data_IF_646936032159
#
_entry.id   IF_646936032159
#
_cell.length_a   1.000
_cell.length_b   1.000
_cell.length_c   1.000
_cell.angle_alpha   90.00
_cell.angle_beta   90.00
_cell.angle_gamma   90.00
#
_symmetry.space_group_name_H-M   'P 1'
#
loop_
_entity.id
_entity.type
_entity.pdbx_description
1 polymer ?
#
# COMPACT_ATOMS: atom_id res chain seq x y z
N UNK A 1 -13.31 -2.01 11.74
CA UNK A 1 -13.01 -0.54 12.54
C UNK A 1 -11.64 -0.16 12.32
N UNK A 2 -11.49 1.50 12.34
CA UNK A 2 -10.02 1.97 12.51
C UNK A 2 -9.42 1.10 13.68
N UNK A 3 -8.59 1.43 13.60
CA UNK A 3 -7.44 1.36 15.08
C UNK A 3 -7.14 2.88 15.18
N UNK A 4 -7.39 2.85 16.98
CA UNK A 4 -6.85 4.42 17.33
C UNK A 4 -5.59 4.92 16.68
N UNK A 5 -4.69 3.82 17.01
CA UNK A 5 -3.21 4.28 16.12
C UNK A 5 -3.38 5.45 15.07
N UNK A 6 -4.29 4.45 13.82
CA UNK A 6 -4.20 4.78 12.53
C UNK A 6 -5.08 6.45 12.28
N UNK A 7 -5.82 6.61 13.43
CA UNK A 7 -6.80 7.58 13.36
C UNK A 7 -5.93 8.97 14.01
N UNK A 8 -5.05 8.68 15.16
CA UNK A 8 -4.07 9.29 15.71
C UNK A 8 -3.14 10.09 14.56
N UNK A 9 -2.51 8.94 14.01
CA UNK A 9 -1.62 9.21 13.08
C UNK A 9 -2.28 10.26 12.02
N UNK A 10 -3.38 9.68 11.56
CA UNK A 10 -4.03 10.81 10.19
C UNK A 10 -4.33 12.00 10.98
N UNK A 11 -4.52 12.10 12.18
CA UNK A 11 -4.85 13.50 13.11
C UNK A 11 -3.61 14.27 12.81
N UNK A 12 -2.73 13.27 13.06
CA UNK A 12 -0.89 14.29 13.50
C UNK A 12 -0.42 14.56 11.97
N UNK A 13 -0.82 13.72 11.13
CA UNK A 13 -0.41 14.10 9.79
C UNK A 13 -0.77 15.30 8.98
N UNK A 14 -2.35 15.87 9.43
CA UNK A 14 -2.58 16.90 9.05
C UNK A 14 -1.71 18.35 10.03
N UNK A 15 -1.42 18.44 11.15
CA UNK A 15 -1.16 19.21 12.14
C UNK A 15 0.87 19.24 11.32
N UNK A 16 0.95 17.85 10.76
CA UNK A 16 2.64 18.31 10.22
C UNK A 16 2.40 19.14 9.02
N UNK A 17 1.81 19.32 8.53
CA UNK A 17 1.74 19.76 7.19
C UNK A 17 2.25 21.05 7.52
N UNK A 18 2.10 21.81 8.70
CA UNK A 18 2.70 23.20 8.95
C UNK A 18 4.14 23.49 8.90
N UNK A 19 4.71 22.50 8.82
CA UNK A 19 6.43 21.99 8.17
C UNK A 19 6.62 21.92 7.01
N UNK A 20 5.64 21.66 5.93
CA UNK A 20 5.86 21.44 4.52
C UNK A 20 5.84 22.84 4.07
N UNK A 21 6.74 22.93 2.90
CA UNK A 21 7.16 24.47 2.14
C UNK A 21 7.41 24.18 0.92
N UNK A 22 6.85 23.05 0.68
CA UNK A 22 6.58 22.83 -0.90
C UNK A 22 6.05 21.60 -1.23
N UNK A 23 5.69 21.60 -2.77
CA UNK A 23 4.05 21.45 -3.44
C UNK A 23 4.67 19.66 -2.86
N UNK A 24 5.33 18.96 -3.32
CA UNK A 24 5.68 17.78 -3.34
C UNK A 24 5.63 17.42 -1.63
N UNK A 25 6.19 18.53 -0.67
CA UNK A 25 5.99 17.85 0.32
C UNK A 25 4.49 17.14 0.89
N UNK A 26 3.65 18.60 0.58
CA UNK A 26 2.21 18.70 0.77
C UNK A 26 1.69 17.57 -0.26
N UNK A 27 2.07 17.29 -1.50
CA UNK A 27 1.38 16.03 -2.19
C UNK A 27 1.97 15.18 -1.17
N UNK A 28 3.39 14.28 -0.91
CA UNK A 28 3.93 13.29 -0.20
C UNK A 28 2.64 12.98 1.44
N UNK A 29 2.77 14.03 2.04
CA UNK A 29 1.37 13.56 3.09
C UNK A 29 0.16 13.52 2.96
N UNK A 30 -0.41 14.13 1.57
CA UNK A 30 -1.82 13.64 1.10
C UNK A 30 -1.37 12.19 0.59
N UNK A 31 -0.62 11.87 0.07
CA UNK A 31 0.08 10.10 -0.20
C UNK A 31 -0.01 9.65 0.61
N UNK A 32 0.68 9.53 1.44
CA UNK A 32 0.25 9.09 3.01
C UNK A 32 -0.95 8.90 3.40
N UNK A 33 -1.83 10.04 3.75
CA UNK A 33 -3.14 10.15 4.30
C UNK A 33 -4.23 8.95 3.11
N UNK A 34 -4.10 8.82 1.71
CA UNK A 34 -4.47 7.99 1.03
C UNK A 34 -4.22 6.17 1.18
N UNK A 35 -2.92 6.40 1.94
CA UNK A 35 -2.25 4.81 2.02
C UNK A 35 -3.24 4.49 3.39
N UNK A 36 -3.33 5.27 4.19
CA UNK A 36 -3.57 5.07 5.39
C UNK A 36 -5.38 4.99 5.47
N UNK A 37 -6.08 5.96 4.59
CA UNK A 37 -7.28 5.56 4.29
C UNK A 37 -7.46 4.09 3.55
N UNK A 38 -6.69 3.62 2.42
CA UNK A 38 -6.97 2.87 1.64
C UNK A 38 -6.67 1.42 2.72
N UNK A 39 -5.92 0.95 3.66
CA UNK A 39 -5.97 0.45 4.70
C UNK A 39 -7.10 0.25 5.65
N UNK A 40 -7.08 1.55 5.68
CA UNK A 40 -8.61 1.79 6.75
C UNK A 40 -9.56 0.95 6.21
N UNK A 41 -10.32 1.30 5.12
CA UNK A 41 -11.26 0.40 3.92
C UNK A 41 -11.65 -0.51 3.69
N UNK A 42 -10.17 -1.03 3.25
CA UNK A 42 -9.76 -2.76 3.85
C UNK A 42 -9.89 -3.36 4.94
N UNK A 43 -10.11 -2.67 6.21
CA UNK A 43 -10.45 -3.53 7.58
C UNK A 43 -8.94 -3.86 8.09
N UNK A 44 -7.87 -3.75 7.39
CA UNK A 44 -6.32 -3.87 7.74
C UNK A 44 -5.80 -3.17 8.83
N UNK A 45 -6.34 -2.01 9.35
CA UNK A 45 -6.03 -1.13 10.36
C UNK A 45 -5.07 -1.78 11.85
N UNK A 46 -5.73 -2.99 12.26
CA UNK A 46 -4.94 -3.34 13.16
C UNK A 46 -4.16 -4.07 12.43
N UNK A 47 -3.65 -5.02 11.42
CA UNK A 47 -2.57 -5.79 10.87
C UNK A 47 -1.55 -4.70 10.48
N UNK A 48 -1.93 -3.57 10.15
CA UNK A 48 -1.08 -2.17 10.09
C UNK A 48 -0.40 -1.78 11.41
N UNK A 49 -1.18 -2.17 12.46
CA UNK A 49 -0.40 -1.47 13.62
C UNK A 49 0.44 -2.45 14.32
N UNK A 50 0.23 -4.02 14.12
CA UNK A 50 0.87 -5.27 14.70
C UNK A 50 1.76 -5.13 13.78
N UNK A 51 2.06 -4.55 12.18
CA UNK A 51 3.50 -4.32 11.45
C UNK A 51 4.09 -3.23 12.08
N UNK A 52 3.46 -2.21 12.47
CA UNK A 52 4.41 -0.98 12.48
C UNK A 52 5.04 -1.59 13.80
N UNK A 53 4.53 -2.02 14.77
CA UNK A 53 5.42 -2.28 16.27
C UNK A 53 6.04 -2.98 15.93
N UNK A 54 6.36 -4.01 15.17
CA UNK A 54 7.42 -5.28 15.10
C UNK A 54 8.44 -5.05 13.88
N UNK A 55 7.87 -3.40 12.85
CA UNK A 55 8.66 -3.25 11.75
C UNK A 55 10.12 -3.13 12.14
N UNK A 56 11.21 -3.57 11.59
CA UNK A 56 12.23 -3.74 11.38
C UNK A 56 13.12 -4.62 12.80
N UNK A 57 11.85 -5.13 13.51
CA UNK A 57 12.49 -6.05 15.10
C UNK A 57 12.27 -7.19 14.75
N UNK A 58 11.05 -7.39 14.41
CA UNK A 58 11.14 -8.94 13.80
C UNK A 58 11.32 -9.58 12.83
N UNK A 59 11.69 -11.04 12.53
CA UNK A 59 11.86 -11.96 11.26
C UNK A 59 10.97 -11.43 10.68
N UNK A 60 10.73 -11.29 8.95
CA UNK A 60 9.91 -11.44 7.66
C UNK A 60 9.25 -12.62 8.29
N UNK A 61 8.28 -11.99 8.85
CA UNK A 61 6.74 -13.14 8.93
C UNK A 61 5.68 -13.21 7.81
N UNK A 62 5.33 -14.33 7.31
CA UNK A 62 4.55 -14.81 5.90
C UNK A 62 3.01 -14.19 6.48
N UNK A 63 2.65 -13.74 5.63
CA UNK A 63 1.25 -13.30 5.45
C UNK A 63 0.40 -14.57 5.35
N UNK A 64 0.65 -15.75 4.48
CA UNK A 64 -0.11 -17.00 4.02
C UNK A 64 1.48 -17.58 4.34
N UNK A 65 0.81 -18.92 5.58
CA UNK A 65 1.39 -20.55 5.40
C UNK A 65 1.11 -21.36 4.89
N UNK A 66 1.93 -22.11 3.86
CA UNK A 66 1.51 -23.68 3.37
C UNK A 66 2.48 -24.56 3.99
N UNK A 67 2.01 -25.79 3.90
CA UNK A 67 2.50 -27.31 4.23
C UNK A 67 4.04 -27.65 3.59
N UNK A 68 3.59 -27.21 2.26
CA UNK A 68 4.49 -27.66 0.99
C UNK A 68 4.56 -26.50 0.13
N UNK A 69 5.90 -26.97 -0.42
CA UNK A 69 5.89 -25.67 -1.90
C UNK A 69 4.90 -26.13 -2.83
N UNK A 70 4.52 -27.05 -2.69
CA UNK A 70 3.72 -27.40 -4.30
C UNK A 70 1.99 -27.11 -3.90
N UNK A 71 1.75 -26.45 -2.51
CA UNK A 71 0.71 -26.31 -2.12
C UNK A 71 0.48 -25.05 -2.23
N UNK A 72 1.68 -24.56 -2.15
CA UNK A 72 1.83 -22.85 -2.21
C UNK A 72 1.59 -22.35 -3.43
N UNK A 73 2.57 -23.21 -4.43
CA UNK A 73 2.53 -23.09 -6.03
C UNK A 73 1.18 -23.30 -6.82
N UNK A 74 0.33 -24.48 -6.36
CA UNK A 74 -0.98 -24.72 -6.33
C UNK A 74 -2.13 -23.53 -6.30
N UNK A 75 -2.11 -23.51 -5.03
CA UNK A 75 -2.57 -21.70 -4.64
C UNK A 75 -2.68 -20.74 -5.41
N UNK A 76 -1.24 -20.63 -5.58
CA UNK A 76 -0.69 -19.12 -6.74
C UNK A 76 -1.29 -19.30 -7.91
N UNK A 77 -1.20 -20.88 -8.99
CA UNK A 77 -1.45 -21.24 -10.29
C UNK A 77 -2.98 -20.72 -10.27
N UNK A 78 -4.02 -21.01 -9.01
CA UNK A 78 -5.40 -21.23 -9.06
C UNK A 78 -5.61 -19.72 -8.97
N UNK A 79 -5.38 -18.82 -8.22
CA UNK A 79 -5.32 -17.64 -7.42
C UNK A 79 -6.05 -16.79 -8.64
N UNK A 80 -6.82 -15.84 -8.47
CA UNK A 80 -7.14 -15.16 -9.87
C UNK A 80 -6.82 -13.98 -9.93
N UNK A 81 -5.90 -13.10 -9.05
CA UNK A 81 -5.19 -12.22 -8.81
C UNK A 81 -3.98 -12.12 -7.61
N UNK A 82 -2.63 -12.82 -7.94
CA UNK A 82 -2.07 -13.16 -6.84
C UNK A 82 -1.29 -11.62 -6.14
N UNK A 83 -1.28 -12.02 -5.16
CA UNK A 83 -0.98 -10.82 -4.10
C UNK A 83 0.56 -10.47 -4.63
N UNK A 84 1.30 -9.95 -5.86
CA UNK A 84 2.35 -9.54 -5.98
C UNK A 84 3.16 -9.38 -4.47
N UNK A 85 4.31 -9.32 -4.39
CA UNK A 85 5.37 -9.23 -3.39
C UNK A 85 4.63 -9.37 -2.17
N UNK A 86 3.76 -10.22 -1.92
CA UNK A 86 3.17 -10.79 -0.94
C UNK A 86 4.59 -11.79 0.10
N UNK A 87 4.49 -11.99 0.73
CA UNK A 87 5.94 -12.96 1.47
C UNK A 87 4.91 -14.28 1.91
N UNK A 88 5.20 -15.03 1.55
CA UNK A 88 4.09 -16.45 2.32
C UNK A 88 5.28 -17.11 2.55
N UNK A 89 4.83 -18.31 3.25
CA UNK A 89 5.74 -19.63 3.70
C UNK A 89 5.57 -20.89 3.43
N UNK A 90 6.99 -21.57 2.98
CA UNK A 90 6.34 -22.66 3.11
C UNK A 90 7.62 -23.84 3.13
N UNK A 91 6.90 -24.82 3.58
CA UNK A 91 8.15 -26.28 4.61
C UNK A 91 9.48 -25.15 5.02
N UNK A 92 9.18 -24.39 5.97
CA UNK A 92 10.64 -23.76 6.43
C UNK A 92 11.08 -22.40 5.55
N UNK A 93 10.47 -22.35 4.60
CA UNK A 93 11.51 -21.43 4.03
C UNK A 93 10.44 -20.14 3.70
N UNK A 94 11.06 -18.76 3.57
CA UNK A 94 9.93 -17.82 2.90
C UNK A 94 10.08 -17.52 1.04
N UNK A 95 9.31 -17.11 0.93
CA UNK A 95 9.07 -16.75 -0.83
C UNK A 95 8.05 -15.53 -0.69
N UNK A 96 8.88 -14.70 -1.86
CA UNK A 96 7.73 -13.65 -2.62
C UNK A 96 7.01 -14.07 -3.71
N UNK A 97 6.07 -13.69 -3.52
CA UNK A 97 4.98 -13.82 -5.02
C UNK A 97 5.41 -12.59 -5.73
N UNK A 98 6.02 -12.89 -7.25
CA UNK A 98 6.47 -12.80 -8.21
C UNK A 98 5.00 -12.63 -9.27
N UNK A 99 4.25 -11.39 -9.57
CA UNK A 99 3.28 -11.48 -10.57
C UNK A 99 3.23 -10.57 -11.12
N UNK A 100 3.29 -10.46 -12.61
CA UNK A 100 2.99 -9.85 -13.47
C UNK A 100 1.79 -9.43 -14.40
N UNK A 101 0.30 -8.82 -14.08
CA UNK A 101 -0.73 -9.25 -14.75
C UNK A 101 -0.72 -9.54 -15.89
N UNK A 102 0.10 -8.48 -16.98
CA UNK A 102 0.33 -8.99 -18.49
C UNK A 102 1.44 -9.47 -18.86
N UNK A 103 2.34 -10.41 -18.19
CA UNK A 103 1.46 -11.76 -19.77
C UNK A 103 0.59 -12.56 -18.34
N UNK A 104 0.47 -12.37 -17.18
CA UNK A 104 -0.05 -13.29 -16.03
C UNK A 104 1.02 -14.20 -15.76
N UNK A 105 2.27 -13.31 -15.64
CA UNK A 105 3.21 -14.32 -14.95
C UNK A 105 3.32 -14.62 -13.86
N UNK A 106 3.42 -15.72 -13.32
CA UNK A 106 3.14 -15.77 -11.89
C UNK A 106 4.57 -16.80 -11.08
N UNK A 107 5.22 -16.35 -9.56
CA UNK A 107 6.30 -17.84 -9.79
C UNK A 107 6.75 -17.51 -8.00
N UNK A 108 6.68 -18.08 -7.28
CA UNK A 108 7.07 -17.75 -5.50
C UNK A 108 9.11 -17.94 -5.82
N UNK A 109 9.42 -16.49 -5.58
CA UNK A 109 10.81 -16.19 -5.46
C UNK A 109 11.09 -17.04 -4.38
N UNK A 110 12.31 -18.13 -3.90
CA UNK A 110 12.73 -17.96 -2.69
C UNK A 110 13.54 -16.61 -2.40
N UNK A 111 13.20 -16.28 -0.80
CA UNK A 111 13.68 -15.17 -0.18
C UNK A 111 15.02 -15.95 0.49
N UNK A 112 16.39 -15.39 0.22
CA UNK A 112 17.57 -16.23 1.07
C UNK A 112 16.93 -15.70 2.40
N UNK A 113 18.09 -16.34 3.49
CA UNK A 113 18.04 -15.72 4.28
C UNK A 113 19.33 -15.09 4.81
N UNK A 114 18.84 -14.78 6.20
CA UNK A 114 19.86 -13.62 6.64
C UNK A 114 21.63 -13.64 6.52
N UNK A 115 21.19 -15.28 6.82
CA UNK A 115 22.70 -15.85 7.08
C UNK A 115 23.33 -16.03 5.72
N UNK A 116 22.61 -16.09 4.60
CA UNK A 116 23.12 -16.51 2.81
C UNK A 116 23.36 -15.05 2.44
N UNK A 117 22.90 -14.05 2.35
CA UNK A 117 22.69 -12.75 2.35
C UNK A 117 24.40 -12.08 3.06
N UNK A 118 24.66 -12.04 4.43
CA UNK A 118 25.62 -11.92 4.95
C UNK A 118 26.94 -12.65 4.19
N UNK A 119 26.69 -13.70 3.63
CA UNK A 119 27.77 -14.68 2.70
C UNK A 119 27.98 -14.14 1.24
N UNK A 120 27.10 -13.26 0.93
CA UNK A 120 26.85 -13.05 -0.44
C UNK A 120 27.77 -11.49 -0.53
N UNK A 121 27.50 -10.55 0.42
CA UNK A 121 28.41 -9.34 0.81
C UNK A 121 29.27 -9.79 0.48
N UNK A 122 29.59 -10.59 1.89
CA UNK A 122 31.53 -11.18 1.99
C UNK A 122 32.21 -11.50 0.64
N UNK A 123 31.39 -11.43 -0.24
CA UNK A 123 32.09 -12.26 -1.47
C UNK A 123 32.33 -11.19 -2.85
N UNK A 124 31.59 -9.96 -2.56
CA UNK A 124 30.99 -8.98 -3.28
C UNK A 124 32.05 -7.11 -3.33
N UNK A 125 33.07 -7.67 -1.75
CA UNK A 125 33.91 -6.56 -1.67
C UNK A 125 35.07 -6.31 -2.83
N UNK A 126 35.01 -6.37 -3.83
CA UNK A 126 36.06 -6.28 -4.85
C UNK A 126 35.17 -5.20 -6.04
N UNK A 127 35.41 -4.02 -5.96
CA UNK A 127 34.72 -2.98 -6.88
C UNK A 127 33.11 -2.69 -7.29
N UNK A 128 33.20 -1.58 -6.50
CA UNK A 128 32.56 -0.25 -7.45
C UNK A 128 32.93 0.92 -6.38
N UNK A 129 33.43 1.83 -6.74
CA UNK A 129 33.22 3.45 -6.32
C UNK A 129 31.77 3.91 -6.48
N UNK A 130 31.46 4.03 -5.41
CA UNK A 130 30.40 5.26 -4.88
C UNK A 130 30.06 6.52 -5.74
N UNK A 131 29.18 6.46 -5.82
CA UNK A 131 28.65 8.23 -6.55
C UNK A 131 27.36 7.49 -7.13
N UNK A 132 26.12 7.67 -6.57
CA UNK A 132 24.78 7.90 -6.61
C UNK A 132 24.63 9.51 -6.44
N UNK A 133 24.52 10.37 -7.67
CA UNK A 133 24.12 11.61 -6.54
C UNK A 133 22.73 11.67 -6.34
N UNK A 134 22.61 11.63 -4.84
CA UNK A 134 21.19 11.71 -4.11
C UNK A 134 20.40 12.94 -5.24
N UNK A 135 20.20 13.43 -6.22
CA UNK A 135 18.79 14.22 -6.70
C UNK A 135 17.52 13.31 -6.21
N UNK A 136 16.61 14.44 -6.37
CA UNK A 136 15.14 14.12 -5.58
C UNK A 136 14.48 13.04 -7.14
N UNK A 137 13.83 12.02 -6.78
CA UNK A 137 13.37 11.12 -7.85
C UNK A 137 12.39 11.71 -8.60
N UNK A 138 12.11 11.46 -9.64
CA UNK A 138 10.79 11.81 -10.61
C UNK A 138 9.79 12.02 -10.01
N UNK A 139 8.71 13.14 -10.14
CA UNK A 139 7.43 13.31 -9.75
C UNK A 139 6.42 11.20 -10.42
N UNK A 140 5.99 11.06 -9.73
CA UNK A 140 5.21 9.80 -10.26
C UNK A 140 3.94 10.25 -11.31
N UNK A 141 3.69 11.06 -11.49
CA UNK A 141 2.70 11.56 -11.90
C UNK A 141 2.77 12.37 -13.69
N UNK A 142 4.29 11.89 -13.83
CA UNK A 142 4.68 12.74 -15.24
C UNK A 142 4.21 11.30 -16.32
N UNK A 143 3.26 11.24 -17.20
CA UNK A 143 2.90 11.02 -18.72
C UNK A 143 3.49 9.69 -18.59
N UNK A 144 3.92 8.44 -18.20
CA UNK A 144 3.18 7.55 -18.45
C UNK A 144 3.41 6.27 -16.89
N UNK A 145 1.96 5.69 -17.37
CA UNK A 145 1.76 4.64 -16.06
C UNK A 145 2.01 4.77 -14.83
N UNK A 146 1.27 5.13 -13.92
CA UNK A 146 1.48 5.00 -12.82
C UNK A 146 2.33 3.52 -11.71
N UNK A 147 3.40 3.53 -10.99
CA UNK A 147 4.20 3.00 -10.90
C UNK A 147 4.19 3.15 -9.38
N UNK A 148 4.01 1.85 -8.86
CA UNK A 148 3.53 2.33 -7.00
C UNK A 148 5.12 1.72 -6.82
N UNK A 149 6.16 1.20 -7.01
CA UNK A 149 7.72 1.63 -6.83
C UNK A 149 7.89 3.48 -6.98
N UNK A 150 8.10 3.53 -8.11
CA UNK A 150 8.21 4.96 -8.19
C UNK A 150 7.64 6.23 -7.24
N UNK A 151 6.29 5.78 -7.12
CA UNK A 151 5.17 6.40 -5.82
C UNK A 151 5.86 6.55 -4.55
N UNK A 152 6.30 4.99 -3.90
CA UNK A 152 6.81 4.39 -2.71
C UNK A 152 8.37 5.61 -2.62
N UNK A 153 9.31 5.68 -3.12
CA UNK A 153 10.25 6.17 -3.44
C UNK A 153 10.31 7.81 -3.20
N UNK A 154 9.19 8.27 -4.39
CA UNK A 154 9.52 9.62 -4.02
C UNK A 154 8.63 10.25 -3.11
N UNK A 155 7.70 9.32 -2.05
CA UNK A 155 7.04 10.05 -1.38
C UNK A 155 7.82 9.88 0.00
N UNK A 156 8.74 8.65 -0.01
CA UNK A 156 9.46 8.23 1.55
C UNK A 156 10.54 9.62 1.44
N UNK A 157 11.16 9.74 0.45
CA UNK A 157 12.06 10.72 -0.18
C UNK A 157 11.81 12.33 0.22
N UNK A 158 10.60 12.57 0.01
CA UNK A 158 10.19 13.90 0.49
C UNK A 158 9.35 13.62 2.25
N UNK A 159 9.23 12.33 2.69
CA UNK A 159 8.87 12.51 4.14
C UNK A 159 9.88 12.36 4.86
N UNK A 160 11.26 12.01 4.50
CA UNK A 160 12.45 11.85 5.10
C UNK A 160 12.84 13.65 4.65
N UNK A 161 12.56 14.27 4.06
CA UNK A 161 13.11 15.79 4.12
C UNK A 161 12.13 16.44 5.38
N UNK A 162 10.82 16.18 5.18
CA UNK A 162 10.02 16.55 6.64
C UNK A 162 10.81 16.30 7.93
N UNK A 163 10.65 15.19 8.18
CA UNK A 163 11.58 14.40 9.38
C UNK A 163 12.70 15.27 10.06
N UNK A 164 13.51 15.45 9.07
CA UNK A 164 14.33 16.60 9.15
C UNK A 164 14.53 17.41 10.09
N UNK A 165 12.85 18.33 9.70
CA UNK A 165 12.45 19.82 10.12
C UNK A 165 11.81 19.65 11.56
N UNK A 166 11.42 18.25 12.23
CA UNK A 166 10.60 18.04 12.81
C UNK A 166 11.26 17.60 14.08
N UNK A 167 10.61 18.32 15.17
CA UNK A 167 11.05 17.86 16.67
C UNK A 167 10.33 17.17 17.40
N UNK A 168 8.82 17.30 16.90
CA UNK A 168 8.36 16.47 18.17
C UNK A 168 8.08 15.03 18.35
N UNK A 169 8.70 14.52 19.00
CA UNK A 169 8.53 12.90 18.88
C UNK A 169 6.93 12.01 18.13
N UNK A 170 5.81 12.51 18.69
CA UNK A 170 4.62 12.44 18.28
C UNK A 170 4.29 12.68 16.42
N UNK A 171 5.15 13.80 16.15
CA UNK A 171 4.85 13.80 14.67
C UNK A 171 5.84 13.25 14.26
N UNK A 172 6.99 12.91 14.09
CA UNK A 172 8.09 11.88 14.01
C UNK A 172 7.33 10.82 13.84
N UNK A 173 7.06 9.83 14.78
CA UNK A 173 6.14 8.88 14.66
C UNK A 173 5.35 9.03 13.62
N UNK A 174 4.44 9.93 13.42
CA UNK A 174 3.36 9.98 12.46
C UNK A 174 4.09 9.49 11.19
N UNK A 175 5.13 10.27 11.22
CA UNK A 175 5.94 10.12 9.70
C UNK A 175 7.07 8.88 9.41
N UNK A 176 6.82 8.44 10.51
CA UNK A 176 7.59 6.75 10.68
C UNK A 176 6.40 5.73 10.55
N UNK A 177 4.70 5.89 10.88
CA UNK A 177 3.75 5.39 10.47
C UNK A 177 3.21 5.43 8.97
N UNK A 178 3.67 7.05 8.65
CA UNK A 178 2.99 7.06 7.07
C UNK A 178 4.01 6.67 6.17
N UNK A 179 5.30 6.59 6.15
CA UNK A 179 6.47 5.42 5.54
C UNK A 179 6.36 3.98 6.03
N UNK A 180 5.97 3.57 6.99
CA UNK A 180 5.83 2.04 7.42
C UNK A 180 4.18 1.70 6.66
N UNK A 181 3.42 2.61 6.38
CA UNK A 181 2.33 2.52 5.54
C UNK A 181 2.50 1.62 4.02
N UNK A 182 3.43 2.27 3.64
CA UNK A 182 3.33 2.15 2.17
C UNK A 182 4.55 0.41 1.99
N UNK A 183 5.40 0.52 3.12
CA UNK A 183 5.95 -0.97 3.06
C UNK A 183 4.62 -2.26 3.56
N UNK A 184 3.94 -1.50 4.83
CA UNK A 184 2.84 -2.62 4.40
C UNK A 184 1.96 -3.01 3.09
N UNK A 185 1.61 -2.51 2.47
CA UNK A 185 0.92 -2.21 0.95
C UNK A 185 1.67 -3.38 0.28
N UNK A 186 3.20 -3.20 0.39
CA UNK A 186 4.07 -3.70 -0.09
C UNK A 186 4.07 -5.23 0.25
N UNK A 187 4.30 -5.48 1.77
CA UNK A 187 4.35 -6.68 2.29
C UNK A 187 3.03 -7.39 2.10
N UNK A 188 2.14 -7.06 2.24
CA UNK A 188 0.66 -7.33 1.83
C UNK A 188 0.66 -7.89 0.71
N UNK A 189 1.39 -7.70 -0.30
CA UNK A 189 1.25 -7.39 -1.50
C UNK A 189 -0.11 -6.76 -2.36
N UNK A 190 -0.66 -5.66 -1.64
CA UNK A 190 -1.55 -4.87 -2.32
C UNK A 190 -1.31 -3.50 -3.28
N UNK A 191 0.09 -3.45 -4.03
CA UNK A 191 0.66 -2.18 -4.67
C UNK A 191 -0.67 -1.98 -5.81
N UNK A 192 -0.64 -3.04 -6.60
CA UNK A 192 -1.35 -3.06 -7.25
C UNK A 192 -3.40 -2.40 -6.66
N UNK A 193 -3.81 -3.20 -6.17
CA UNK A 193 -4.96 -2.76 -5.34
C UNK A 193 -4.96 -1.43 -4.93
N UNK A 194 -3.99 -0.76 -4.63
CA UNK A 194 -3.77 0.22 -4.27
C UNK A 194 -3.59 1.84 -5.35
N UNK A 195 -2.66 0.89 -6.68
CA UNK A 195 -2.99 1.48 -7.70
C UNK A 195 -4.44 1.83 -8.36
N UNK A 196 -5.57 1.30 -8.28
CA UNK A 196 -6.92 0.74 -8.55
C UNK A 196 -7.11 2.11 -8.08
N UNK A 197 -7.30 1.20 -6.32
CA UNK A 197 -8.14 2.88 -5.32
C UNK A 197 -7.48 4.25 -6.17
N UNK A 198 -6.29 4.47 -6.07
CA UNK A 198 -5.58 5.37 -6.63
C UNK A 198 -6.52 6.49 -8.25
N UNK A 199 -6.26 5.30 -9.23
CA UNK A 199 -7.13 5.36 -9.92
C UNK A 199 -8.87 5.78 -9.74
N UNK A 200 -9.46 5.24 -8.72
CA UNK A 200 -10.54 5.76 -8.70
C UNK A 200 -10.90 7.05 -7.71
N UNK A 201 -9.76 7.15 -6.86
CA UNK A 201 -10.41 8.61 -6.13
C UNK A 201 -9.83 9.65 -7.71
N UNK A 202 -9.07 9.00 -8.64
CA UNK A 202 -8.99 10.25 -9.32
C UNK A 202 -10.03 10.59 -10.35
N UNK A 203 -10.53 8.83 -10.92
CA UNK A 203 -12.44 9.04 -11.55
C UNK A 203 -13.32 9.40 -10.68
N UNK A 204 -13.58 9.36 -9.77
CA UNK A 204 -14.68 10.06 -9.10
C UNK A 204 -14.68 11.73 -8.77
N UNK A 205 -13.89 11.67 -9.12
CA UNK A 205 -13.43 13.62 -9.97
C UNK A 205 -13.84 13.65 -10.77
N UNK A 206 -13.74 12.77 -12.18
CA UNK A 206 -13.53 13.17 -13.00
C UNK A 206 -15.27 13.06 -13.62
N UNK A 207 -15.83 11.85 -13.24
CA UNK A 207 -16.91 11.04 -13.57
C UNK A 207 -17.87 10.54 -13.43
N UNK A 208 -17.42 10.37 -11.55
CA UNK A 208 -19.13 10.26 -10.88
C UNK A 208 -18.90 9.18 -11.29
N UNK A 209 -19.66 8.58 -9.93
CA UNK A 209 -20.11 6.83 -9.62
C UNK A 209 -20.76 6.33 -10.71
N UNK A 210 -20.62 5.02 -11.02
CA UNK A 210 -21.25 4.22 -12.07
C UNK A 210 -22.54 3.73 -11.44
N UNK A 211 -23.02 3.88 -10.33
CA UNK A 211 -23.99 3.31 -9.40
C UNK A 211 -24.52 3.91 -8.31
N UNK A 212 -25.89 3.77 -7.82
CA UNK A 212 -26.03 4.10 -6.44
C UNK A 212 -26.78 3.52 -5.55
N UNK A 213 -27.08 3.62 -4.43
CA UNK A 213 -27.44 2.97 -3.87
C UNK A 213 -27.54 3.52 -2.59
N UNK A 214 -28.60 3.00 -1.80
CA UNK A 214 -29.47 3.69 -0.82
C UNK A 214 -28.49 3.21 0.68
N UNK A 215 -28.51 1.47 0.94
CA UNK A 215 -27.64 0.57 1.87
C UNK A 215 -26.51 -0.04 1.11
N UNK A 216 -25.21 0.21 2.32
CA UNK A 216 -24.47 -0.91 1.98
C UNK A 216 -24.84 -2.47 1.64
N UNK A 217 -26.02 -2.97 2.17
CA UNK A 217 -26.91 -4.27 1.85
C UNK A 217 -26.64 -4.39 0.48
N UNK A 218 -27.59 -3.39 -0.28
CA UNK A 218 -27.51 -3.48 -1.42
C UNK A 218 -26.41 -3.14 -2.30
N UNK A 219 -25.32 -2.55 -1.72
CA UNK A 219 -24.41 -2.67 -3.01
C UNK A 219 -23.49 -3.80 -2.46
N UNK A 220 -23.26 -4.51 -1.43
CA UNK A 220 -22.10 -5.67 -1.21
C UNK A 220 -22.91 -6.55 -1.83
N UNK A 221 -24.81 -6.86 -2.07
CA UNK A 221 -25.53 -7.76 -3.00
C UNK A 221 -24.97 -7.75 -4.40
N UNK A 222 -25.17 -6.26 -4.66
CA UNK A 222 -24.56 -5.67 -6.28
C UNK A 222 -23.02 -6.26 -6.53
N UNK A 223 -21.75 -5.87 -5.51
CA UNK A 223 -21.06 -6.19 -5.55
C UNK A 223 -20.19 -7.77 -5.91
N UNK A 224 -20.93 -8.86 -4.98
CA UNK A 224 -20.99 -10.26 -5.08
C UNK A 224 -21.24 -11.05 -5.93
N UNK A 225 -22.26 -9.99 -7.34
CA UNK A 225 -21.95 -10.32 -8.18
C UNK A 225 -20.98 -10.11 -9.16
N UNK A 226 -20.38 -9.14 -9.71
CA UNK A 226 -19.18 -8.39 -10.23
C UNK A 226 -18.55 -9.71 -10.18
N UNK A 227 -17.33 -9.59 -11.64
CA UNK A 227 -16.67 -11.12 -11.98
C UNK A 227 -15.22 -10.87 -10.93
N UNK A 228 -14.13 -11.81 -10.92
CA UNK A 228 -13.51 -11.82 -9.51
C UNK A 228 -12.16 -11.63 -11.00
N UNK A 229 -11.04 -11.23 -10.80
CA UNK A 229 -11.18 -9.46 -9.86
C UNK A 229 -12.57 -8.58 -10.43
N UNK A 230 -13.17 -7.97 -9.49
CA UNK A 230 -14.19 -6.79 -10.23
C UNK A 230 -13.00 -5.81 -10.84
N UNK A 231 -14.11 -5.20 -12.53
CA UNK A 231 -13.42 -3.98 -12.87
C UNK A 231 -13.14 -2.83 -11.93
N UNK A 232 -12.03 -1.93 -11.37
CA UNK A 232 -12.15 -0.87 -11.12
C UNK A 232 -13.24 0.08 -11.27
N UNK A 233 -13.82 0.36 -10.46
CA UNK A 233 -14.97 1.40 -10.53
C UNK A 233 -15.43 2.28 -9.30
N UNK A 234 -16.29 3.15 -8.76
CA UNK A 234 -16.35 4.29 -8.53
C UNK A 234 -17.92 4.27 -8.53
N UNK A 235 -18.42 3.66 -7.05
CA UNK A 235 -20.04 3.73 -6.56
C UNK A 235 -20.37 4.52 -5.49
N UNK A 236 -21.60 5.05 -5.01
CA UNK A 236 -22.66 6.09 -4.13
C UNK A 236 -22.96 5.42 -3.47
N UNK A 237 -22.68 5.38 -2.21
CA UNK A 237 -23.79 4.67 -1.29
C UNK A 237 -24.42 5.75 -0.01
N UNK A 238 -25.52 5.93 -0.05
CA UNK A 238 -25.85 7.80 0.41
C UNK A 238 -25.27 8.33 -0.33
N UNK A 239 -24.33 9.59 0.71
CA UNK A 239 -23.55 10.83 0.04
C UNK A 239 -22.35 9.89 0.15
N UNK A 240 -21.62 9.14 -0.04
CA UNK A 240 -20.20 8.67 0.03
C UNK A 240 -20.17 7.74 -0.95
N UNK A 241 -19.02 7.71 -1.49
CA UNK A 241 -18.19 7.25 -2.67
C UNK A 241 -17.26 6.60 -2.17
N UNK A 242 -17.12 5.04 -2.60
CA UNK A 242 -16.23 4.00 -2.34
C UNK A 242 -15.74 3.05 -4.18
N UNK A 243 -14.46 3.32 -3.60
CA UNK A 243 -14.08 2.51 -4.66
C UNK A 243 -14.43 0.70 -4.73
N UNK A 244 -14.23 0.45 -6.25
CA UNK A 244 -14.66 -1.05 -6.39
C UNK A 244 -13.47 -1.65 -6.44
N UNK A 245 -13.14 -2.66 -5.49
CA UNK A 245 -11.64 -3.27 -5.51
C UNK A 245 -11.38 -4.56 -4.93
N UNK A 246 -10.56 -5.18 -5.45
CA UNK A 246 -10.30 -6.81 -4.94
C UNK A 246 -9.14 -6.61 -4.41
N UNK A 247 -9.57 -7.36 -2.61
CA UNK A 247 -8.22 -7.63 -2.13
C UNK A 247 -7.87 -9.34 -2.42
N UNK A 248 -6.81 -8.63 -2.81
CA UNK A 248 -5.94 -10.41 -3.67
C UNK A 248 -5.31 -11.17 -2.54
N UNK A 249 -4.56 -11.04 -1.62
CA UNK A 249 -4.62 -11.36 -0.19
C UNK A 249 -5.62 -12.68 -0.11
N UNK A 250 -6.56 -12.36 0.25
CA UNK A 250 -8.33 -12.77 0.21
C UNK A 250 -9.42 -12.87 -0.26
N UNK A 251 -9.08 -13.03 -2.02
CA UNK A 251 -9.68 -13.19 -2.75
C UNK A 251 -10.87 -13.03 -2.50
N UNK A 252 -11.27 -11.72 -2.33
CA UNK A 252 -12.20 -10.88 -1.58
C UNK A 252 -12.39 -9.72 -2.84
N UNK A 253 -13.88 -9.50 -3.02
CA UNK A 253 -14.14 -7.80 -3.38
C UNK A 253 -14.58 -7.09 -2.47
N UNK A 254 -14.45 -5.80 -2.23
CA UNK A 254 -14.30 -5.08 -1.35
C UNK A 254 -14.85 -3.41 -1.98
N UNK A 255 -15.58 -2.87 -0.78
CA UNK A 255 -16.13 -1.47 -0.99
C UNK A 255 -15.10 -0.52 -0.52
N UNK A 256 -14.08 0.39 -0.76
CA UNK A 256 -13.33 1.31 -0.08
C UNK A 256 -13.65 2.54 -0.44
N UNK A 257 -14.28 3.41 1.20
CA UNK A 257 -14.61 4.78 0.80
C UNK A 257 -13.38 5.36 0.64
N UNK A 258 -14.19 6.53 -0.52
CA UNK A 258 -13.05 7.35 -1.19
C UNK A 258 -12.94 8.43 0.31
N UNK A 259 -12.02 8.61 0.88
CA UNK A 259 -11.90 10.23 1.55
C UNK A 259 -12.10 11.47 0.64
N UNK A 260 -12.98 12.37 1.28
CA UNK A 260 -12.96 13.76 1.23
C UNK A 260 -11.58 14.32 0.85
N UNK A 261 -12.48 15.45 -0.01
CA UNK A 261 -11.26 16.42 -0.03
C UNK A 261 -10.52 17.07 0.61
N UNK A 262 -11.60 17.19 1.94
CA UNK A 262 -10.96 17.38 3.11
C UNK A 262 -10.45 16.57 4.20
N UNK A 263 -10.41 15.46 3.97
CA UNK A 263 -9.44 14.68 4.92
C UNK A 263 -8.10 14.66 3.97
N UNK A 264 -8.20 14.68 3.02
CA UNK A 264 -7.05 14.37 1.89
C UNK A 264 -6.34 15.94 1.97
N UNK A 265 -6.52 16.68 1.85
CA UNK A 265 -6.62 18.69 1.41
C UNK A 265 -5.97 18.84 3.52
N UNK A 266 -4.76 19.77 3.53
CA UNK A 266 -4.88 20.58 4.30
C UNK A 266 -5.75 21.33 4.98
N UNK A 267 -6.17 20.74 6.37
CA UNK A 267 -7.23 21.61 7.56
C UNK A 267 -7.06 23.33 7.39
N UNK A 268 -8.10 24.12 6.37
CA UNK A 268 -8.33 24.56 6.58
C UNK A 268 -9.22 25.30 7.83
N UNK A 269 -8.94 25.68 8.82
CA UNK A 269 -9.87 26.23 10.25
C UNK A 269 -10.92 26.36 10.36
#
# INVERSE_FOLDING_TARGET
MSSEFTKSTLALLHQVERHAFTSEQHDALKNSRTTLHFIVGRGEAGAFEEFFESFDTAPLLPVLTFATKEEADTWLRNHPSPPHGAIIGALNELYTVAYIREPDFRKLLRIPSREELAQMDDAEDEDEPGNADETAPPSPIQGMRFSFFDFFKWTCFHLHELEQRISSPQELEAIGAARISLDFVMHVGEHHGFEEYLESIHSARASGPLQFFATREEADTWLNMQPEPPPPTVVAIGSELYSVGYHRLRALRVLIRIPTQQELRPGAP
#
